data_IF_742675339822
#
_entry.id   IF_742675339822
#
_cell.length_a   1.000
_cell.length_b   1.000
_cell.length_c   1.000
_cell.angle_alpha   90.00
_cell.angle_beta   90.00
_cell.angle_gamma   90.00
#
_symmetry.space_group_name_H-M   'P 1'
#
loop_
_entity.id
_entity.type
_entity.pdbx_description
1 polymer ?
#
# COMPACT_ATOMS: atom_id res chain seq x y z
N UNK A 1 2.94 -84.90 56.20
CA UNK A 1 2.91 -83.92 56.07
C UNK A 1 4.16 -83.52 55.10
N UNK A 2 4.15 -83.63 53.78
CA UNK A 2 5.75 -83.60 52.86
C UNK A 2 6.52 -82.20 53.18
N UNK A 3 7.34 -81.97 53.42
CA UNK A 3 8.29 -81.19 53.78
C UNK A 3 8.59 -80.46 52.35
N UNK A 4 9.27 -81.68 51.14
CA UNK A 4 9.71 -81.46 50.15
C UNK A 4 8.90 -80.69 49.18
N UNK A 5 7.35 -80.60 49.46
CA UNK A 5 6.91 -80.14 48.50
C UNK A 5 7.13 -78.64 48.56
N UNK A 6 7.32 -77.53 49.99
CA UNK A 6 7.75 -76.33 50.02
C UNK A 6 8.79 -76.20 50.06
N UNK A 7 9.98 -76.89 49.95
CA UNK A 7 11.56 -76.43 49.18
C UNK A 7 11.22 -76.33 47.46
N UNK A 8 10.54 -76.89 47.14
CA UNK A 8 10.57 -77.06 45.55
C UNK A 8 9.77 -75.56 45.06
N UNK A 9 8.57 -75.25 45.55
CA UNK A 9 7.91 -73.97 45.81
C UNK A 9 8.34 -72.64 46.13
N UNK A 10 9.44 -73.27 47.08
CA UNK A 10 10.39 -71.59 47.47
C UNK A 10 11.37 -71.69 45.88
N UNK A 11 11.80 -72.65 45.76
CA UNK A 11 12.82 -72.55 45.15
C UNK A 11 12.19 -71.99 42.96
N UNK A 12 11.25 -72.76 42.85
CA UNK A 12 10.38 -72.39 41.72
C UNK A 12 10.15 -70.63 41.89
N UNK A 13 9.43 -70.07 43.39
CA UNK A 13 9.23 -68.77 43.55
C UNK A 13 10.74 -67.65 43.25
N UNK A 14 11.56 -68.19 43.70
CA UNK A 14 12.82 -67.51 44.01
C UNK A 14 13.44 -67.12 42.09
N UNK A 15 13.52 -68.54 41.79
CA UNK A 15 13.65 -68.44 40.19
C UNK A 15 12.48 -67.26 39.46
N UNK A 16 11.08 -67.40 39.54
CA UNK A 16 10.45 -66.67 38.64
C UNK A 16 10.23 -65.03 39.02
N UNK A 17 10.79 -65.04 40.69
CA UNK A 17 11.50 -63.68 40.87
C UNK A 17 12.77 -63.23 40.04
N UNK A 18 13.76 -63.91 40.30
CA UNK A 18 14.83 -63.49 39.42
C UNK A 18 14.45 -63.45 38.05
N UNK A 19 13.77 -64.33 37.54
CA UNK A 19 13.42 -64.21 35.55
C UNK A 19 12.52 -62.55 35.67
N UNK A 20 11.53 -62.54 36.48
CA UNK A 20 10.87 -61.00 36.90
C UNK A 20 11.80 -60.01 36.73
N UNK A 21 12.55 -59.91 37.64
CA UNK A 21 13.89 -59.13 37.86
C UNK A 21 14.63 -58.33 36.92
N UNK A 22 15.04 -59.87 36.23
CA UNK A 22 15.46 -59.43 34.78
C UNK A 22 14.63 -59.02 33.58
N UNK A 23 13.65 -59.47 33.49
CA UNK A 23 12.97 -59.03 32.39
C UNK A 23 12.21 -57.36 32.73
N UNK A 24 11.77 -57.24 34.18
CA UNK A 24 12.35 -55.16 34.33
C UNK A 24 13.13 -54.57 33.95
N UNK A 25 14.44 -55.33 34.19
CA UNK A 25 15.85 -54.35 34.23
C UNK A 25 15.75 -53.90 32.73
N UNK A 26 15.40 -55.25 31.46
CA UNK A 26 15.52 -55.47 30.08
C UNK A 26 14.72 -53.93 29.79
N UNK A 27 13.52 -54.46 29.94
CA UNK A 27 12.33 -52.75 29.72
C UNK A 27 12.39 -51.90 30.12
N UNK A 28 13.41 -51.74 31.31
CA UNK A 28 13.53 -50.05 31.65
C UNK A 28 14.91 -49.39 30.96
N UNK A 29 15.82 -50.65 30.53
CA UNK A 29 17.00 -50.35 29.83
C UNK A 29 16.34 -49.78 28.72
N UNK A 30 15.83 -50.99 27.77
CA UNK A 30 14.69 -50.70 26.66
C UNK A 30 13.67 -49.10 26.49
N UNK A 31 13.30 -48.93 27.42
CA UNK A 31 12.82 -47.61 27.53
C UNK A 31 13.67 -46.32 27.75
N UNK A 32 14.51 -46.35 28.35
CA UNK A 32 15.02 -45.30 28.47
C UNK A 32 16.28 -45.23 27.16
N UNK A 33 16.78 -45.83 26.66
CA UNK A 33 16.75 -45.89 24.90
C UNK A 33 16.02 -45.47 23.90
N UNK A 34 14.78 -45.79 24.10
CA UNK A 34 13.70 -44.85 23.30
C UNK A 34 13.58 -43.88 23.88
N UNK A 35 13.63 -43.33 24.71
CA UNK A 35 13.47 -42.27 25.39
C UNK A 35 14.74 -40.95 25.07
N UNK A 36 15.88 -41.72 24.59
CA UNK A 36 17.15 -40.63 24.52
C UNK A 36 16.67 -40.92 23.18
N UNK A 37 16.18 -41.84 22.17
CA UNK A 37 16.18 -41.51 20.59
C UNK A 37 15.01 -40.34 20.34
N UNK A 38 13.73 -40.81 21.21
CA UNK A 38 12.86 -39.74 21.33
C UNK A 38 13.02 -38.13 21.20
N UNK A 39 14.09 -37.88 22.10
CA UNK A 39 14.92 -36.48 22.66
C UNK A 39 15.83 -36.11 21.70
N UNK A 40 16.67 -36.88 20.88
CA UNK A 40 17.46 -36.31 20.10
C UNK A 40 16.37 -35.89 18.26
N UNK A 41 15.36 -36.99 18.14
CA UNK A 41 14.54 -36.38 16.99
C UNK A 41 13.91 -35.43 17.56
N UNK A 42 13.59 -35.23 18.69
CA UNK A 42 12.44 -33.69 19.00
C UNK A 42 13.73 -32.59 18.73
N UNK A 43 14.38 -33.01 18.77
CA UNK A 43 15.93 -31.46 18.87
C UNK A 43 16.13 -31.16 17.10
N UNK A 44 16.38 -32.66 16.32
CA UNK A 44 16.42 -32.64 14.84
C UNK A 44 14.94 -31.37 14.12
N UNK A 45 13.81 -31.61 14.77
CA UNK A 45 13.24 -31.14 13.99
C UNK A 45 12.79 -29.59 14.78
N UNK A 46 13.16 -29.28 15.69
CA UNK A 46 13.47 -27.53 16.10
C UNK A 46 14.56 -26.91 15.19
N UNK A 47 15.52 -28.07 14.56
CA UNK A 47 16.61 -27.03 13.75
C UNK A 47 15.58 -26.94 12.58
N UNK A 48 15.33 -28.19 11.94
CA UNK A 48 14.83 -28.01 10.89
C UNK A 48 13.65 -26.56 10.66
N UNK A 49 12.76 -26.94 11.60
CA UNK A 49 11.67 -25.87 11.99
C UNK A 49 13.09 -23.90 11.35
N UNK A 50 13.76 -23.82 12.76
CA UNK A 50 14.46 -22.95 12.18
C UNK A 50 15.42 -22.70 11.60
N UNK A 51 15.67 -23.83 10.39
CA UNK A 51 16.40 -23.34 9.05
C UNK A 51 15.19 -22.95 8.18
N UNK A 52 14.10 -23.40 7.96
CA UNK A 52 13.18 -23.00 7.72
C UNK A 52 12.59 -21.48 7.79
N UNK A 53 12.50 -21.23 9.37
CA UNK A 53 12.86 -19.60 9.22
C UNK A 53 13.63 -18.83 8.82
N UNK A 54 14.60 -19.28 9.01
CA UNK A 54 16.22 -18.51 7.99
C UNK A 54 16.37 -18.27 7.01
N UNK A 55 15.51 -19.50 6.32
CA UNK A 55 15.50 -19.63 4.85
C UNK A 55 14.29 -18.47 4.19
N UNK A 56 13.34 -18.40 5.24
CA UNK A 56 12.02 -17.10 4.51
C UNK A 56 12.84 -16.29 4.94
N UNK A 57 13.18 -15.90 6.38
CA UNK A 57 13.74 -14.25 6.23
C UNK A 57 14.86 -14.23 5.14
N UNK A 58 15.89 -15.12 4.94
CA UNK A 58 16.88 -14.57 3.95
C UNK A 58 16.02 -14.49 2.50
N UNK A 59 14.73 -15.15 2.22
CA UNK A 59 14.32 -14.93 1.04
C UNK A 59 13.41 -13.55 0.91
N UNK A 60 12.94 -12.86 2.28
CA UNK A 60 12.77 -11.90 2.30
C UNK A 60 13.25 -10.57 2.34
N UNK A 61 14.76 -10.52 2.84
CA UNK A 61 15.47 -9.59 2.90
C UNK A 61 15.94 -9.44 1.54
N UNK A 62 16.53 -10.71 0.67
CA UNK A 62 16.21 -10.80 -0.95
C UNK A 62 15.88 -10.08 -1.45
N UNK A 63 14.42 -10.08 -0.95
CA UNK A 63 13.10 -9.73 -2.19
C UNK A 63 13.26 -7.88 -2.01
N UNK A 64 13.16 -7.71 -0.64
CA UNK A 64 13.31 -6.08 -0.14
C UNK A 64 14.33 -5.48 -0.79
N UNK A 65 15.30 -6.01 -0.87
CA UNK A 65 16.45 -5.72 -1.38
C UNK A 65 16.63 -5.16 -2.99
N UNK A 66 16.25 -6.34 -3.88
CA UNK A 66 15.76 -6.12 -4.85
C UNK A 66 14.65 -4.69 -5.30
N UNK A 67 13.51 -4.69 -4.09
CA UNK A 67 12.35 -3.57 -4.69
C UNK A 67 13.35 -2.91 -4.23
N UNK A 68 14.23 -2.59 -3.26
CA UNK A 68 14.77 -1.14 -3.03
C UNK A 68 15.54 -0.54 -4.17
N UNK A 69 16.35 -1.55 -4.82
CA UNK A 69 17.06 -1.11 -6.80
C UNK A 69 16.23 -0.45 -6.85
N UNK A 70 15.29 -1.48 -7.47
CA UNK A 70 14.30 -1.07 -8.43
C UNK A 70 13.47 0.12 -8.11
N UNK A 71 13.60 0.90 -6.80
CA UNK A 71 12.88 2.11 -6.70
C UNK A 71 14.14 3.12 -6.53
N UNK A 72 15.22 3.16 -6.60
CA UNK A 72 16.15 3.65 -6.27
C UNK A 72 16.57 4.31 -7.91
N UNK A 73 16.54 3.37 -9.08
CA UNK A 73 16.23 2.94 -10.38
C UNK A 73 15.46 3.98 -11.16
N UNK A 74 14.36 3.71 -10.39
CA UNK A 74 12.87 5.01 -10.64
C UNK A 74 13.20 6.11 -10.29
N UNK A 75 13.40 6.30 -8.99
CA UNK A 75 14.00 7.61 -8.61
C UNK A 75 14.94 8.48 -9.46
N UNK A 76 16.07 7.31 -10.04
CA UNK A 76 17.15 8.27 -10.44
C UNK A 76 16.63 8.69 -11.95
N UNK A 77 15.67 7.84 -12.48
CA UNK A 77 15.01 8.16 -14.09
C UNK A 77 14.36 9.21 -14.00
N UNK A 78 13.27 9.65 -13.12
CA UNK A 78 12.40 10.46 -12.73
C UNK A 78 13.50 12.07 -12.52
N UNK A 79 14.53 11.61 -11.71
CA UNK A 79 14.99 12.98 -11.57
C UNK A 79 15.70 13.42 -12.78
N UNK A 80 16.46 12.68 -13.70
CA UNK A 80 17.23 12.79 -15.17
C UNK A 80 15.42 13.35 -15.70
N UNK A 81 14.59 12.90 -15.95
CA UNK A 81 13.39 13.53 -16.90
C UNK A 81 13.30 15.23 -16.02
N UNK A 82 13.44 15.16 -15.27
CA UNK A 82 13.07 16.73 -14.18
C UNK A 82 14.46 17.61 -14.49
N UNK A 83 15.20 16.69 -14.70
CA UNK A 83 16.55 17.83 -15.27
C UNK A 83 16.47 18.21 -16.99
N UNK A 84 15.43 16.87 -17.56
CA UNK A 84 15.70 17.34 -18.87
C UNK A 84 14.33 18.70 -19.05
N UNK A 85 13.67 18.47 -18.12
CA UNK A 85 12.26 19.32 -18.29
C UNK A 85 12.63 20.66 -18.40
N UNK A 86 13.77 20.84 -17.17
CA UNK A 86 14.23 22.13 -16.62
C UNK A 86 14.98 22.91 -17.48
N UNK A 87 15.91 22.02 -18.29
CA UNK A 87 16.30 22.18 -19.18
C UNK A 87 15.81 22.86 -20.77
N UNK A 88 14.99 22.33 -20.63
CA UNK A 88 13.54 22.80 -21.86
C UNK A 88 12.92 24.03 -21.36
N UNK A 89 12.13 24.69 -20.00
CA UNK A 89 12.04 25.42 -19.74
C UNK A 89 12.85 26.68 -19.85
N UNK A 90 14.02 26.32 -19.62
CA UNK A 90 15.10 27.53 -19.44
C UNK A 90 15.61 28.00 -20.99
N UNK A 91 15.22 26.70 -22.14
CA UNK A 91 14.83 27.30 -23.41
C UNK A 91 13.74 27.75 -23.54
N UNK A 92 12.75 27.67 -23.18
CA UNK A 92 11.49 28.12 -23.79
C UNK A 92 11.54 29.60 -23.27
N UNK A 93 12.12 29.95 -21.73
CA UNK A 93 12.16 31.08 -21.40
C UNK A 93 13.10 32.11 -22.37
N UNK A 94 14.62 31.38 -22.61
CA UNK A 94 15.00 32.29 -23.74
C UNK A 94 14.47 32.85 -25.01
N UNK A 95 13.81 31.63 -25.28
CA UNK A 95 13.19 31.89 -26.93
C UNK A 95 11.90 32.84 -27.38
N UNK A 96 10.82 32.94 -24.95
CA UNK A 96 10.44 34.01 -25.44
C UNK A 96 10.70 35.52 -24.86
N UNK A 97 11.71 35.33 -24.35
CA UNK A 97 12.67 36.58 -23.63
C UNK A 97 13.09 37.04 -25.57
N UNK A 98 13.15 36.77 -26.24
CA UNK A 98 14.02 36.95 -27.95
C UNK A 98 12.99 37.55 -28.26
N UNK A 99 11.44 36.86 -28.49
CA UNK A 99 10.37 37.26 -29.27
C UNK A 99 9.82 38.85 -28.34
N UNK A 100 10.04 39.02 -26.92
CA UNK A 100 9.17 40.29 -26.50
C UNK A 100 10.38 40.84 -26.81
N UNK A 101 11.64 41.02 -27.02
CA UNK A 101 12.79 42.21 -27.57
C UNK A 101 12.40 42.31 -29.16
N UNK A 102 12.82 40.87 -29.71
CA UNK A 102 12.11 41.19 -31.68
C UNK A 102 10.69 42.37 -31.33
N UNK A 103 9.90 42.14 -30.67
CA UNK A 103 8.57 42.54 -30.87
C UNK A 103 8.76 43.85 -30.86
N UNK A 104 9.44 44.31 -29.45
CA UNK A 104 9.68 45.70 -28.91
C UNK A 104 10.51 46.65 -30.13
N UNK A 105 11.38 45.95 -30.52
CA UNK A 105 12.38 46.63 -31.51
C UNK A 105 11.19 47.11 -32.66
N UNK A 106 10.47 46.18 -33.42
CA UNK A 106 9.54 46.29 -34.44
C UNK A 106 8.36 47.40 -34.50
N UNK A 107 8.02 47.32 -32.84
CA UNK A 107 7.20 48.34 -32.10
C UNK A 107 7.52 49.91 -32.85
N UNK A 108 9.14 49.96 -32.06
CA UNK A 108 10.03 51.42 -32.04
C UNK A 108 10.20 51.51 -33.56
N UNK A 109 10.39 50.58 -34.09
CA UNK A 109 10.50 50.69 -35.83
C UNK A 109 9.49 51.20 -36.28
N UNK A 110 7.95 50.84 -35.84
CA UNK A 110 6.98 51.21 -36.49
C UNK A 110 6.62 52.64 -36.06
N UNK A 111 6.91 52.63 -34.86
CA UNK A 111 6.87 54.24 -34.04
C UNK A 111 7.66 55.09 -35.08
N UNK A 112 8.80 54.77 -35.09
CA UNK A 112 9.67 55.90 -35.73
C UNK A 112 9.26 56.20 -37.16
N UNK A 113 9.13 55.04 -38.54
CA UNK A 113 8.54 55.16 -39.21
C UNK A 113 7.55 55.57 -39.90
N UNK A 114 6.19 55.23 -38.87
CA UNK A 114 4.90 55.19 -39.26
C UNK A 114 3.98 56.15 -38.35
N UNK A 115 3.97 56.72 -37.71
CA UNK A 115 3.39 57.82 -36.31
C UNK A 115 1.99 57.79 -36.23
N UNK A 116 1.50 57.29 -37.58
CA UNK A 116 -0.17 57.19 -37.14
C UNK A 116 -0.26 55.40 -37.50
N UNK A 117 0.52 54.79 -37.25
CA UNK A 117 0.13 52.90 -37.61
C UNK A 117 -0.83 52.52 -37.15
N UNK A 118 -0.46 52.59 -35.48
CA UNK A 118 -1.40 52.77 -34.28
C UNK A 118 -2.67 52.41 -34.56
N UNK A 119 -3.15 54.10 -34.70
CA UNK A 119 -4.72 54.15 -35.32
C UNK A 119 -5.20 53.50 -36.51
N UNK A 120 -4.37 53.09 -37.28
CA UNK A 120 -4.68 52.27 -38.44
C UNK A 120 -5.19 50.53 -38.19
N UNK A 121 -4.36 50.42 -37.46
CA UNK A 121 -4.51 48.80 -36.68
C UNK A 121 -5.65 48.89 -35.44
N UNK A 122 -5.60 50.02 -34.49
CA UNK A 122 -6.64 49.71 -33.60
C UNK A 122 -8.20 49.84 -34.98
N UNK A 123 -8.42 50.62 -35.62
CA UNK A 123 -9.80 51.11 -36.85
C UNK A 123 -10.12 49.49 -37.59
N UNK A 124 -8.90 48.63 -37.59
CA UNK A 124 -9.01 47.00 -37.73
C UNK A 124 -9.67 46.23 -37.23
N UNK A 125 -8.86 46.29 -35.69
CA UNK A 125 -8.79 44.95 -34.98
C UNK A 125 -10.59 45.66 -34.40
N UNK A 126 -11.07 46.65 -34.65
CA UNK A 126 -12.19 46.94 -33.54
C UNK A 126 -13.51 46.36 -34.29
N UNK A 127 -13.31 45.81 -35.86
CA UNK A 127 -14.19 45.50 -36.64
C UNK A 127 -14.09 43.87 -37.01
N UNK A 128 -13.05 42.99 -36.19
CA UNK A 128 -13.09 41.82 -36.14
C UNK A 128 -13.31 41.12 -34.64
N UNK A 129 -12.66 42.26 -34.05
CA UNK A 129 -12.80 41.42 -32.17
C UNK A 129 -14.41 41.47 -31.83
N UNK A 130 -15.40 41.40 -32.52
CA UNK A 130 -16.74 41.19 -32.34
C UNK A 130 -16.87 39.81 -32.35
N UNK A 131 -16.20 38.84 -32.74
CA UNK A 131 -16.60 37.83 -33.30
C UNK A 131 -15.80 36.69 -32.37
N UNK A 132 -14.49 36.82 -32.02
CA UNK A 132 -13.32 36.18 -31.44
C UNK A 132 -13.20 35.87 -30.08
N UNK A 133 -14.06 36.77 -29.41
CA UNK A 133 -14.15 37.56 -27.68
C UNK A 133 -13.82 35.79 -26.98
N UNK A 134 -14.54 35.08 -27.18
CA UNK A 134 -14.94 33.97 -26.55
C UNK A 134 -13.46 32.79 -26.43
N UNK A 135 -12.73 33.28 -27.11
CA UNK A 135 -11.90 31.58 -27.10
C UNK A 135 -10.47 32.42 -26.15
N UNK A 136 -9.94 34.18 -26.18
CA UNK A 136 -8.92 33.76 -25.55
C UNK A 136 -9.21 33.89 -24.17
N UNK A 137 -9.86 34.45 -23.51
CA UNK A 137 -9.93 34.66 -22.27
C UNK A 137 -9.84 33.13 -21.61
N UNK A 138 -10.27 31.68 -22.37
CA UNK A 138 -10.28 30.79 -21.55
C UNK A 138 -8.68 30.24 -21.56
N UNK A 139 -7.70 30.71 -22.26
CA UNK A 139 -6.31 30.25 -21.90
C UNK A 139 -5.71 31.26 -20.82
N UNK A 140 -5.86 32.55 -20.39
CA UNK A 140 -4.88 33.12 -19.90
C UNK A 140 -5.68 32.97 -18.32
N UNK A 141 -6.90 32.38 -18.07
CA UNK A 141 -7.33 31.52 -17.06
C UNK A 141 -5.73 30.76 -16.32
N UNK A 142 -5.72 29.81 -17.00
CA UNK A 142 -4.63 28.66 -16.76
C UNK A 142 -3.33 29.08 -16.38
N UNK A 143 -2.75 30.96 -16.71
CA UNK A 143 -1.45 30.78 -16.51
C UNK A 143 -1.55 31.44 -14.91
N UNK A 144 -2.68 31.28 -13.98
CA UNK A 144 -2.19 31.80 -12.98
C UNK A 144 -1.77 30.72 -11.65
N UNK A 145 -1.71 29.61 -12.14
CA UNK A 145 -1.65 28.65 -11.45
C UNK A 145 -0.38 28.16 -10.90
N UNK A 146 1.12 29.55 -11.31
CA UNK A 146 2.57 29.39 -11.04
C UNK A 146 2.58 30.11 -9.53
N UNK A 147 2.16 30.74 -9.15
CA UNK A 147 1.91 31.25 -7.67
C UNK A 147 1.71 30.57 -6.92
N UNK A 148 1.47 29.09 -6.68
CA UNK A 148 1.29 28.68 -5.54
C UNK A 148 2.96 27.77 -4.83
N UNK A 149 3.82 27.66 -5.52
CA UNK A 149 5.26 26.80 -5.92
C UNK A 149 6.78 27.76 -4.88
N UNK A 150 5.79 28.66 -4.50
CA UNK A 150 7.72 29.29 -3.88
C UNK A 150 7.24 29.33 -2.19
N UNK A 151 6.50 28.60 -1.50
CA UNK A 151 6.34 28.62 -0.15
C UNK A 151 7.06 27.29 0.54
N UNK A 152 7.07 26.54 -0.04
CA UNK A 152 7.64 24.99 0.33
C UNK A 152 8.94 24.62 0.53
N UNK A 153 10.36 25.56 0.23
CA UNK A 153 11.58 24.91 0.52
C UNK A 153 12.09 25.27 1.59
N UNK A 154 11.43 25.50 2.91
CA UNK A 154 11.93 25.51 4.02
C UNK A 154 12.09 24.24 4.96
N UNK A 155 11.63 23.23 4.95
CA UNK A 155 11.17 22.72 6.24
C UNK A 155 11.42 21.07 5.87
N UNK A 156 11.82 20.31 4.92
CA UNK A 156 11.92 19.06 4.41
C UNK A 156 13.03 18.34 5.34
N UNK A 157 13.86 19.01 6.36
CA UNK A 157 15.22 18.35 7.01
C UNK A 157 14.46 17.74 8.18
N UNK A 158 13.33 18.04 8.89
CA UNK A 158 13.12 17.53 10.52
C UNK A 158 12.12 15.47 9.97
N UNK A 159 12.02 15.23 9.13
CA UNK A 159 11.10 14.03 9.01
C UNK A 159 11.77 12.65 8.97
N UNK A 160 12.96 12.61 9.81
CA UNK A 160 14.13 11.26 9.33
C UNK A 160 14.31 10.56 10.65
N UNK A 161 13.98 11.27 12.02
CA UNK A 161 14.24 10.73 13.50
C UNK A 161 13.34 10.18 14.14
N UNK A 162 12.48 9.60 14.02
CA UNK A 162 11.24 8.74 14.91
C UNK A 162 10.85 7.92 14.24
N UNK A 163 11.66 6.57 14.13
CA UNK A 163 11.31 5.18 14.17
C UNK A 163 11.92 4.27 14.81
N UNK A 164 12.49 4.49 16.02
CA UNK A 164 13.56 3.14 16.62
C UNK A 164 12.82 2.73 17.81
N UNK A 165 12.10 3.22 18.67
CA UNK A 165 11.63 2.72 19.94
C UNK A 165 10.07 2.75 19.81
N UNK A 166 9.64 1.43 19.55
CA UNK A 166 8.62 0.58 20.25
C UNK A 166 8.45 -1.39 19.35
N UNK A 167 9.51 -1.89 19.85
CA UNK A 167 9.62 -3.44 19.51
C UNK A 167 9.25 -4.25 21.44
N UNK A 168 8.70 -3.81 21.58
CA UNK A 168 8.27 -4.79 22.76
C UNK A 168 7.77 -5.88 22.33
N UNK A 169 8.47 -6.51 21.94
CA UNK A 169 7.97 -8.48 22.10
C UNK A 169 7.02 -8.95 23.60
N UNK A 170 5.79 -8.84 23.51
CA UNK A 170 4.84 -9.34 24.21
C UNK A 170 5.06 -10.84 24.32
N UNK A 171 5.44 -11.69 25.09
CA UNK A 171 6.16 -13.24 25.04
C UNK A 171 5.13 -13.89 25.57
N UNK A 172 3.42 -13.81 25.14
CA UNK A 172 2.97 -14.67 26.16
C UNK A 172 2.42 -16.31 25.71
N UNK A 173 3.20 -16.35 26.96
CA UNK A 173 3.17 -18.06 26.96
C UNK A 173 1.23 -18.46 26.85
N UNK A 174 0.78 -19.04 25.75
CA UNK A 174 -0.59 -20.00 26.41
C UNK A 174 -0.03 -21.73 26.22
N UNK A 175 0.16 -22.57 26.63
CA UNK A 175 -0.03 -23.46 26.89
C UNK A 175 -1.99 -24.11 25.97
N UNK A 176 -1.82 -24.75 24.77
CA UNK A 176 -2.95 -25.64 24.99
C UNK A 176 -2.69 -26.68 24.31
N UNK A 177 -2.35 -28.08 24.91
CA UNK A 177 -2.97 -29.59 24.59
C UNK A 177 -4.31 -29.70 23.39
N UNK A 178 -4.32 -30.17 22.59
CA UNK A 178 -4.74 -31.25 22.15
C UNK A 178 -5.22 -32.00 20.50
N UNK A 179 -5.07 -32.94 20.28
CA UNK A 179 -5.32 -33.92 19.40
C UNK A 179 -5.08 -33.78 17.85
N UNK A 180 -3.75 -35.03 18.20
CA UNK A 180 -3.83 -36.10 16.56
C UNK A 180 -5.21 -36.00 16.64
N UNK A 181 -5.01 -35.76 14.95
CA UNK A 181 -5.88 -37.08 13.77
C UNK A 181 -5.12 -36.51 12.33
N UNK A 182 -4.56 -37.98 12.19
CA UNK A 182 -4.91 -38.35 11.17
C UNK A 182 -4.06 -37.69 9.13
N UNK A 183 -3.13 -38.20 9.07
CA UNK A 183 -2.74 -38.20 7.54
C UNK A 183 -3.76 -38.40 6.85
N UNK A 184 -4.41 -37.62 6.05
CA UNK A 184 -4.57 -38.24 4.19
C UNK A 184 -3.70 -37.35 3.45
N UNK A 185 -3.40 -38.15 2.51
CA UNK A 185 -2.62 -37.26 1.42
C UNK A 185 -3.72 -36.80 0.57
N UNK A 186 -3.48 -35.56 -0.42
CA UNK A 186 -4.36 -35.40 -1.10
C UNK A 186 -3.37 -33.47 -1.75
N UNK A 187 -2.72 -34.19 -2.23
CA UNK A 187 -1.74 -33.55 -3.52
C UNK A 187 -2.68 -32.68 -4.95
N UNK A 188 -3.58 -31.79 -4.27
CA UNK A 188 -3.77 -30.86 -5.17
C UNK A 188 -3.27 -29.30 -4.99
N UNK A 189 -2.21 -29.14 -5.27
CA UNK A 189 -1.51 -27.52 -5.32
C UNK A 189 -2.93 -26.35 -5.88
N UNK A 190 -3.38 -26.29 -4.83
CA UNK A 190 -4.34 -24.98 -5.44
C UNK A 190 -3.75 -23.59 -4.15
N UNK A 191 -3.33 -22.79 -5.00
CA UNK A 191 -3.25 -21.52 -4.43
C UNK A 191 -4.29 -21.37 -3.28
N UNK A 192 -3.87 -21.45 -1.72
CA UNK A 192 -4.75 -20.92 -0.61
C UNK A 192 -4.21 -19.30 -0.08
N UNK A 193 -4.64 -19.03 -1.55
CA UNK A 193 -5.05 -17.60 -1.41
C UNK A 193 -5.88 -16.89 0.43
N UNK A 194 -4.36 -16.41 0.42
CA UNK A 194 -5.01 -15.57 2.20
C UNK A 194 -6.48 -15.08 2.23
N UNK A 195 -7.42 -15.63 2.93
CA UNK A 195 -8.96 -15.17 2.90
C UNK A 195 -8.96 -13.68 3.30
N UNK A 196 -8.58 -13.06 1.90
CA UNK A 196 -9.69 -11.77 1.60
C UNK A 196 -10.63 -11.56 2.08
N UNK A 197 -10.55 -11.38 2.94
CA UNK A 197 -12.21 -10.30 3.87
C UNK A 197 -12.79 -9.82 2.60
N UNK A 198 -14.19 -11.12 2.06
CA UNK A 198 -15.00 -11.00 1.16
C UNK A 198 -14.47 -9.88 0.17
N UNK A 199 -14.01 -9.37 -0.86
CA UNK A 199 -13.82 -8.19 -1.72
C UNK A 199 -14.86 -7.74 -1.72
N UNK A 200 -15.43 -6.37 -1.20
CA UNK A 200 -16.36 -5.98 -1.26
C UNK A 200 -16.47 -5.83 -3.10
N UNK A 201 -17.57 -6.14 -3.62
CA UNK A 201 -17.28 -6.63 -5.34
C UNK A 201 -18.04 -5.46 -5.80
N UNK A 202 -18.53 -4.44 -4.17
CA UNK A 202 -19.39 -3.43 -5.40
C UNK A 202 -17.93 -2.33 -5.55
N UNK A 203 -18.23 -2.28 -6.57
CA UNK A 203 -17.32 -1.12 -7.54
C UNK A 203 -18.20 0.58 -7.69
N UNK A 204 -17.20 1.51 -7.13
CA UNK A 204 -17.51 2.82 -7.48
C UNK A 204 -17.64 2.73 -9.41
N UNK A 205 -18.42 3.42 -9.63
CA UNK A 205 -19.25 3.86 -11.48
C UNK A 205 -18.33 4.85 -11.63
N UNK A 206 -18.26 5.08 -12.92
CA UNK A 206 -17.67 6.75 -13.41
C UNK A 206 -18.55 8.00 -13.27
N UNK A 207 -20.09 7.47 -13.13
CA UNK A 207 -20.81 8.21 -12.93
C UNK A 207 -21.05 8.81 -11.15
N UNK A 208 -20.72 7.76 -10.35
CA UNK A 208 -20.40 7.96 -8.80
C UNK A 208 -19.74 9.10 -8.32
N UNK A 209 -18.43 8.35 -9.41
CA UNK A 209 -16.98 9.18 -8.85
C UNK A 209 -17.31 10.86 -8.96
N UNK A 210 -17.54 11.04 -10.04
CA UNK A 210 -17.76 12.07 -10.52
C UNK A 210 -18.41 13.34 -9.79
N UNK A 211 -20.12 12.29 -8.97
CA UNK A 211 -20.83 12.65 -8.41
C UNK A 211 -20.18 12.60 -7.20
N UNK A 212 -19.26 11.84 -6.23
CA UNK A 212 -17.91 12.50 -4.82
C UNK A 212 -17.28 12.92 -5.16
N UNK A 213 -16.63 13.40 -6.37
CA UNK A 213 -16.09 14.70 -6.32
C UNK A 213 -16.86 16.13 -6.40
N UNK A 214 -17.60 16.32 -7.25
CA UNK A 214 -18.52 17.36 -7.03
C UNK A 214 -19.23 17.35 -5.43
N UNK A 215 -19.64 16.20 -4.73
CA UNK A 215 -19.74 16.56 -3.12
C UNK A 215 -18.68 17.05 -2.25
N UNK A 216 -17.63 16.52 -2.89
CA UNK A 216 -16.23 16.62 -1.85
C UNK A 216 -15.93 18.25 -2.06
N UNK A 217 -15.87 18.35 -3.29
CA UNK A 217 -15.27 19.93 -3.70
C UNK A 217 -16.25 20.91 -3.45
N UNK A 218 -17.76 20.66 -2.87
CA UNK A 218 -18.89 21.61 -2.09
C UNK A 218 -18.25 21.88 -1.05
N UNK A 219 -18.12 20.47 -0.16
CA UNK A 219 -18.19 20.26 0.99
C UNK A 219 -15.90 20.99 1.80
N UNK A 220 -15.52 20.50 1.08
CA UNK A 220 -13.95 21.02 1.18
C UNK A 220 -13.84 22.58 1.29
N UNK A 221 -14.51 23.14 0.97
CA UNK A 221 -14.71 24.64 1.00
C UNK A 221 -15.08 25.28 2.27
N UNK A 222 -16.25 24.47 2.83
CA UNK A 222 -16.48 24.87 4.25
C UNK A 222 -16.43 24.11 5.22
N UNK A 223 -15.73 22.96 4.95
CA UNK A 223 -15.35 21.72 6.19
C UNK A 223 -13.99 21.69 6.41
N UNK A 224 -12.67 22.27 5.80
CA UNK A 224 -11.23 21.81 5.81
C UNK A 224 -11.02 22.77 7.38
N UNK A 225 -10.62 22.33 8.75
CA UNK A 225 -9.74 22.58 9.48
C UNK A 225 -8.55 21.63 9.01
N UNK A 226 -7.35 22.49 8.39
CA UNK A 226 -6.34 21.07 7.65
C UNK A 226 -6.10 20.87 8.56
N UNK A 227 -5.81 20.40 9.93
CA UNK A 227 -4.91 19.77 10.81
C UNK A 227 -5.95 18.76 11.40
N UNK A 228 -7.00 18.43 10.85
CA UNK A 228 -7.43 17.19 11.51
C UNK A 228 -7.99 16.57 10.05
N UNK A 229 -7.52 16.99 8.82
CA UNK A 229 -8.05 16.24 7.62
C UNK A 229 -6.96 14.84 7.78
N UNK A 230 -5.86 14.91 8.22
CA UNK A 230 -4.72 13.73 8.24
C UNK A 230 -4.51 13.34 9.29
N UNK A 231 -5.90 13.00 10.22
CA UNK A 231 -5.85 12.41 11.49
C UNK A 231 -6.67 11.08 11.73
N UNK A 232 -7.68 10.82 10.64
CA UNK A 232 -8.66 10.06 10.28
C UNK A 232 -8.55 8.61 10.07
N UNK A 233 -9.12 7.67 11.00
CA UNK A 233 -9.46 6.47 11.08
C UNK A 233 -9.67 5.92 9.84
N UNK A 234 -8.89 4.94 9.37
CA UNK A 234 -9.68 4.28 8.05
C UNK A 234 -11.04 3.55 8.02
N UNK A 235 -11.82 4.10 7.18
CA UNK A 235 -13.14 3.81 7.20
C UNK A 235 -13.34 2.27 6.80
N UNK A 236 -14.62 2.15 7.74
CA UNK A 236 -14.56 0.20 7.83
C UNK A 236 -15.70 -0.03 6.79
N UNK A 237 -15.75 -1.04 6.79
CA UNK A 237 -15.93 -2.24 5.79
C UNK A 237 -17.83 -1.54 5.04
N UNK A 238 -18.46 -0.96 5.98
CA UNK A 238 -19.89 -0.86 6.37
C UNK A 238 -19.93 0.67 5.52
N UNK A 239 -19.40 1.37 6.32
CA UNK A 239 -18.99 2.98 5.44
C UNK A 239 -18.76 2.90 4.20
N UNK A 240 -17.36 2.20 3.77
CA UNK A 240 -17.01 2.02 2.71
C UNK A 240 -18.70 1.30 1.93
N UNK A 241 -18.97 0.75 1.90
CA UNK A 241 -20.34 0.11 1.24
C UNK A 241 -21.22 1.48 1.28
N UNK A 242 -21.79 1.70 2.23
CA UNK A 242 -22.67 2.72 2.11
C UNK A 242 -22.40 3.89 1.20
N UNK A 243 -21.17 4.31 1.58
CA UNK A 243 -20.70 5.61 0.23
C UNK A 243 -20.75 5.12 -0.72
N UNK A 244 -20.24 3.87 -1.29
CA UNK A 244 -20.53 3.95 -2.96
C UNK A 244 -22.23 3.09 -2.90
N UNK A 245 -22.62 2.76 -2.52
CA UNK A 245 -24.49 2.39 -2.75
C UNK A 245 -24.97 3.77 -3.46
N UNK A 246 -24.90 4.91 -2.10
CA UNK A 246 -25.46 6.34 -2.07
C UNK A 246 -24.82 6.86 -3.40
N UNK A 247 -23.31 6.78 -3.65
CA UNK A 247 -22.40 7.36 -4.84
C UNK A 247 -23.21 6.74 -5.72
N UNK A 248 -23.24 5.37 -6.52
CA UNK A 248 -23.99 4.76 -7.37
C UNK A 248 -25.34 4.64 -7.68
N UNK A 249 -25.82 5.09 -6.35
CA UNK A 249 -27.39 5.57 -7.32
C UNK A 249 -27.56 7.49 -7.09
N UNK A 250 -26.32 7.91 -6.89
CA UNK A 250 -27.14 9.35 -6.57
C UNK A 250 -27.32 10.36 -5.57
N UNK A 251 -27.53 9.21 -4.93
CA UNK A 251 -28.70 9.77 -3.67
C UNK A 251 -27.76 10.96 -3.07
N UNK A 252 -28.23 11.99 -3.44
CA UNK A 252 -27.88 13.40 -2.86
C UNK A 252 -27.99 13.81 -1.88
N UNK A 253 -29.22 13.60 -1.21
CA UNK A 253 -29.77 13.75 0.33
C UNK A 253 -28.71 13.01 1.45
N UNK A 254 -28.95 11.65 1.13
CA UNK A 254 -28.10 10.73 1.49
C UNK A 254 -26.78 10.95 2.42
N UNK A 255 -26.29 11.89 1.47
CA UNK A 255 -24.49 12.09 1.38
C UNK A 255 -24.18 13.47 2.33
N UNK A 256 -24.85 14.19 2.63
CA UNK A 256 -24.77 15.14 3.67
C UNK A 256 -24.81 15.05 4.84
N UNK A 257 -25.45 13.74 5.62
CA UNK A 257 -24.85 12.95 6.91
C UNK A 257 -23.68 12.03 7.30
N UNK A 258 -23.05 11.79 6.04
CA UNK A 258 -21.47 11.36 5.76
C UNK A 258 -20.61 12.57 5.85
N UNK A 259 -19.24 12.30 6.88
CA UNK A 259 -18.11 12.72 7.10
C UNK A 259 -17.54 13.13 5.87
N UNK A 260 -17.00 14.45 5.15
CA UNK A 260 -16.59 14.46 4.11
C UNK A 260 -15.00 13.72 3.70
N UNK A 261 -14.11 13.77 5.42
CA UNK A 261 -13.02 13.06 5.45
C UNK A 261 -13.12 11.76 4.82
N UNK A 262 -13.87 10.65 5.37
CA UNK A 262 -14.31 9.47 5.68
C UNK A 262 -14.69 9.19 4.11
N UNK A 263 -15.38 10.37 3.32
CA UNK A 263 -15.60 10.27 1.55
C UNK A 263 -14.61 10.32 1.04
N UNK A 264 -13.94 11.29 1.52
CA UNK A 264 -12.32 10.99 0.58
C UNK A 264 -11.20 10.06 0.35
N UNK A 265 -11.27 9.52 1.69
CA UNK A 265 -10.62 8.07 1.98
C UNK A 265 -11.13 6.99 0.81
N UNK A 266 -12.59 7.09 0.75
CA UNK A 266 -13.18 6.17 0.10
C UNK A 266 -12.95 6.16 -1.60
N UNK A 267 -13.05 7.59 -1.81
CA UNK A 267 -12.52 7.70 -2.99
C UNK A 267 -10.92 7.51 -3.91
N UNK A 268 -10.17 7.94 -2.57
CA UNK A 268 -8.66 7.38 -3.13
C UNK A 268 -8.43 6.42 -2.88
N UNK A 269 -9.49 4.96 -2.21
CA UNK A 269 -9.40 3.56 -2.24
C UNK A 269 -9.93 2.89 -3.77
N UNK A 270 -10.94 3.94 -4.21
CA UNK A 270 -11.85 3.24 -5.24
C UNK A 270 -11.43 3.85 -6.94
N UNK A 271 -10.44 4.70 -6.47
CA UNK A 271 -9.60 5.83 -7.90
C UNK A 271 -8.91 4.93 -8.93
N UNK A 272 -8.06 4.25 -8.47
CA UNK A 272 -6.80 3.09 -9.21
C UNK A 272 -8.34 2.15 -9.58
N UNK A 273 -8.96 1.41 -9.10
CA UNK A 273 -10.16 0.55 -10.06
C UNK A 273 -10.66 1.27 -10.91
N UNK A 274 -11.36 2.36 -10.86
CA UNK A 274 -12.23 3.00 -11.23
C UNK A 274 -11.27 3.31 -12.91
N UNK A 275 -10.44 4.07 -12.84
CA UNK A 275 -9.41 4.44 -13.94
C UNK A 275 -8.81 3.54 -14.33
N UNK A 276 -8.47 2.55 -14.17
CA UNK A 276 -8.44 1.18 -15.06
C UNK A 276 -9.60 0.27 -15.73
N UNK A 277 -10.58 0.44 -14.87
CA UNK A 277 -11.75 0.10 -15.82
C UNK A 277 -12.44 0.80 -16.95
N UNK A 278 -11.98 2.43 -17.46
CA UNK A 278 -12.36 3.43 -18.08
C UNK A 278 -11.19 3.85 -19.28
N UNK A 279 -9.85 2.84 -18.87
CA UNK A 279 -8.90 2.96 -19.87
C UNK A 279 -8.75 1.50 -20.64
N UNK A 280 -9.48 0.75 -20.09
CA UNK A 280 -9.09 -0.88 -20.54
C UNK A 280 -10.23 -1.03 -21.57
N UNK A 281 -11.21 0.29 -21.32
CA UNK A 281 -12.54 -0.03 -22.38
C UNK A 281 -12.24 0.58 -23.74
N UNK A 282 -11.05 1.79 -23.90
CA UNK A 282 -10.80 2.52 -24.56
C UNK A 282 -9.77 1.99 -25.39
N UNK A 283 -9.16 1.14 -25.58
CA UNK A 283 -8.34 0.34 -26.31
C UNK A 283 -8.76 -0.66 -26.88
#
# INVERSE_FOLDING_TARGET
MNSSSMTSALADYHKKRVQLRSKILKSEEERIQLEQKLQSLSSIDSRLKQREQVDHIQSYFTQLNQESQRAEQRNLQLLNDITQAERNLIQLRMDAEHLIRLKTDYSQHLETNYPNWEKSVSNEANKTTKHNIYDFDRFSQQQNISSIHSAHEADSSTLFKQHDDHLKVDIDHRNSQHDEQSLSESTSNTFSRSKRTGSLRMELNRSGLYFLLDFIEKELIDTIDKKKFYRHDPPTITQKRTILDIANEQKQFALKDLDPATTSMVILDQLPSTIRRTTVNQC
#
